data_IF_661039825050
#
_entry.id   IF_661039825050
#
_cell.length_a   1.000
_cell.length_b   1.000
_cell.length_c   1.000
_cell.angle_alpha   90.00
_cell.angle_beta   90.00
_cell.angle_gamma   90.00
#
_symmetry.space_group_name_H-M   'P 1'
#
loop_
_entity.id
_entity.type
_entity.pdbx_description
1 polymer ?
#
# COMPACT_ATOMS: atom_id res chain seq x y z
N UNK A 1 20.18 22.44 -2.29
CA UNK A 1 19.33 22.58 -3.57
C UNK A 1 18.22 22.02 -3.72
N UNK A 2 16.60 22.70 -3.78
CA UNK A 2 15.66 22.03 -3.74
C UNK A 2 14.69 21.74 -4.91
N UNK A 3 14.10 20.69 -4.19
CA UNK A 3 13.94 19.89 -5.35
C UNK A 3 12.58 20.16 -5.82
N UNK A 4 12.25 20.89 -7.05
CA UNK A 4 11.12 20.92 -7.61
C UNK A 4 10.07 19.96 -7.71
N UNK A 5 9.47 19.67 -7.04
CA UNK A 5 8.34 18.60 -7.59
C UNK A 5 7.31 19.21 -8.44
N UNK A 6 7.54 18.42 -9.75
CA UNK A 6 6.82 18.76 -10.91
C UNK A 6 5.87 17.21 -11.31
N UNK A 7 5.10 16.58 -10.65
CA UNK A 7 5.13 15.74 -10.89
C UNK A 7 3.22 15.72 -11.48
N UNK A 8 2.82 15.14 -12.78
CA UNK A 8 1.20 15.46 -13.18
C UNK A 8 0.69 14.29 -12.79
N UNK A 9 1.12 13.02 -12.00
CA UNK A 9 0.83 11.98 -11.45
C UNK A 9 0.47 11.53 -10.58
N UNK A 10 -0.19 10.76 -9.45
CA UNK A 10 -0.15 10.46 -8.53
C UNK A 10 1.41 9.01 -8.93
N UNK A 11 0.84 8.70 -9.55
CA UNK A 11 2.37 7.31 -10.18
C UNK A 11 3.61 8.14 -9.88
N UNK A 12 3.15 9.32 -10.62
CA UNK A 12 4.76 9.86 -10.99
C UNK A 12 5.19 10.58 -9.75
N UNK A 13 4.26 10.67 -8.81
CA UNK A 13 4.62 11.56 -7.15
C UNK A 13 4.87 10.60 -6.52
N UNK A 14 4.80 9.27 -6.69
CA UNK A 14 5.05 7.92 -6.02
C UNK A 14 6.66 7.11 -6.53
N UNK A 15 6.98 7.55 -8.21
CA UNK A 15 7.90 7.08 -8.51
C UNK A 15 9.07 8.04 -8.30
N UNK A 16 9.24 9.24 -8.35
CA UNK A 16 9.80 10.33 -7.23
C UNK A 16 9.91 10.10 -6.20
N UNK A 17 9.19 10.22 -4.90
CA UNK A 17 8.79 9.63 -3.53
C UNK A 17 10.47 8.15 -3.56
N UNK A 18 9.61 7.10 -4.17
CA UNK A 18 10.65 6.09 -4.45
C UNK A 18 11.94 5.90 -5.11
N UNK A 19 12.65 6.75 -5.68
CA UNK A 19 13.43 7.00 -6.34
C UNK A 19 14.61 7.99 -5.11
N UNK A 20 13.70 8.84 -4.28
CA UNK A 20 14.48 9.45 -3.25
C UNK A 20 14.75 8.07 -1.76
N UNK A 21 14.23 7.10 -1.46
CA UNK A 21 14.48 5.75 -0.77
C UNK A 21 16.02 5.20 -1.30
N UNK A 22 16.09 4.74 0.33
CA UNK A 22 17.16 3.78 0.63
C UNK A 22 17.28 2.46 -0.55
N UNK A 23 18.13 2.23 -1.36
CA UNK A 23 17.46 0.77 -2.10
C UNK A 23 16.96 -0.05 -0.65
N UNK A 24 17.23 -0.56 0.11
CA UNK A 24 16.89 -1.85 1.70
C UNK A 24 14.82 -1.26 1.31
N UNK A 25 15.02 0.15 1.56
CA UNK A 25 13.52 0.54 1.68
C UNK A 25 12.80 0.67 0.37
N UNK A 26 13.65 0.47 -0.87
CA UNK A 26 12.44 0.69 -1.71
C UNK A 26 12.49 -1.09 -2.00
N UNK A 27 13.34 -1.82 -1.92
CA UNK A 27 12.83 -3.30 -1.01
C UNK A 27 11.79 -3.53 -0.45
N UNK A 28 11.76 -3.39 0.46
CA UNK A 28 10.71 -3.59 1.75
C UNK A 28 9.40 -2.65 1.09
N UNK A 29 9.54 -1.71 0.13
CA UNK A 29 7.67 -1.42 -0.39
C UNK A 29 7.74 -2.53 -1.37
N UNK A 30 8.71 -3.09 -2.60
CA UNK A 30 8.32 -3.73 -3.08
C UNK A 30 7.43 -5.02 -2.88
N UNK A 31 8.26 -5.70 -1.84
CA UNK A 31 7.71 -7.40 -0.95
C UNK A 31 6.70 -6.26 -0.43
N UNK A 32 6.26 -5.67 0.55
CA UNK A 32 4.81 -5.15 0.61
C UNK A 32 4.00 -5.27 -0.06
N UNK A 33 3.84 -5.02 -1.66
CA UNK A 33 2.89 -3.97 -1.84
C UNK A 33 2.77 -5.38 -2.97
N UNK A 34 3.98 -6.56 -3.22
CA UNK A 34 3.43 -7.66 -3.85
C UNK A 34 2.97 -8.48 -2.63
N UNK A 35 2.73 -8.51 -1.61
CA UNK A 35 2.05 -9.43 -0.81
C UNK A 35 1.01 -8.68 -0.35
N UNK A 36 0.72 -7.28 -0.22
CA UNK A 36 -0.86 -6.52 -0.62
C UNK A 36 -1.51 -7.20 -1.50
N UNK A 37 -0.93 -7.16 -2.87
CA UNK A 37 -1.58 -7.62 -3.93
C UNK A 37 -2.22 -9.03 -3.78
N UNK A 38 -1.02 -9.95 -3.29
CA UNK A 38 -1.50 -11.50 -3.00
C UNK A 38 -2.36 -11.57 -1.80
N UNK A 39 -2.60 -10.71 -1.11
CA UNK A 39 -3.39 -10.65 -0.48
C UNK A 39 -5.02 -10.24 -0.86
N UNK A 40 -4.94 -9.44 -1.27
CA UNK A 40 -6.62 -9.09 -2.22
C UNK A 40 -6.75 -10.48 -2.71
N UNK A 41 -6.10 -10.89 -3.50
CA UNK A 41 -6.76 -12.10 -4.41
C UNK A 41 -7.06 -13.52 -3.93
N UNK A 42 -6.07 -13.31 -2.44
CA UNK A 42 -5.78 -14.74 -2.25
C UNK A 42 -7.51 -15.34 -1.81
N UNK A 43 -8.28 -16.56 -1.75
CA UNK A 43 -9.08 -17.15 -1.35
C UNK A 43 -8.86 -17.45 -0.08
N UNK A 44 -7.84 -18.01 0.03
CA UNK A 44 -7.79 -19.08 0.93
C UNK A 44 -7.76 -18.58 2.61
N UNK A 45 -8.54 -18.47 3.10
CA UNK A 45 -8.24 -17.61 4.83
C UNK A 45 -6.80 -18.00 5.39
N UNK A 46 -6.35 -18.61 5.46
CA UNK A 46 -4.98 -19.22 6.17
C UNK A 46 -3.89 -18.73 5.07
N UNK A 47 -3.68 -19.27 3.84
CA UNK A 47 -2.99 -18.38 3.21
C UNK A 47 -2.92 -16.90 3.45
N UNK A 48 -4.00 -16.45 3.51
CA UNK A 48 -4.21 -15.13 3.73
C UNK A 48 -3.82 -14.25 5.13
N UNK A 49 -4.19 -15.16 6.08
CA UNK A 49 -3.56 -14.75 7.53
C UNK A 49 -1.84 -14.90 7.51
N UNK A 50 -1.19 -16.19 6.45
CA UNK A 50 0.30 -15.31 6.42
C UNK A 50 0.71 -14.24 6.01
N UNK A 51 0.21 -14.14 4.76
CA UNK A 51 0.00 -12.78 3.44
C UNK A 51 0.29 -11.52 4.62
N UNK A 52 -0.98 -11.40 5.83
CA UNK A 52 -1.20 -10.38 6.74
C UNK A 52 -0.07 -10.22 7.64
N UNK A 53 0.28 -11.73 7.93
CA UNK A 53 1.40 -11.32 9.00
C UNK A 53 2.92 -11.07 8.77
N UNK A 54 3.12 -11.31 7.29
CA UNK A 54 4.00 -10.71 6.09
C UNK A 54 4.02 -8.82 6.03
N UNK A 55 2.78 -8.87 5.80
CA UNK A 55 2.25 -7.34 6.27
C UNK A 55 2.68 -6.51 6.84
N UNK A 56 2.21 -7.16 8.00
CA UNK A 56 2.54 -6.80 9.41
C UNK A 56 3.90 -6.17 9.92
N UNK A 57 5.37 -7.39 9.34
CA UNK A 57 6.14 -7.17 9.67
C UNK A 57 6.80 -5.85 9.09
N UNK A 58 6.78 -5.58 7.73
CA UNK A 58 6.66 -4.62 7.27
C UNK A 58 6.46 -3.02 8.12
N UNK A 59 4.91 -2.96 8.54
CA UNK A 59 3.92 -1.63 9.45
C UNK A 59 5.01 -1.50 10.06
N UNK A 60 5.45 -2.82 10.98
CA UNK A 60 5.96 -2.11 12.43
C UNK A 60 6.93 -1.66 12.26
N UNK A 61 7.74 -2.15 11.30
CA UNK A 61 9.34 -2.15 10.95
C UNK A 61 9.20 -0.42 10.84
N UNK A 62 8.13 0.33 9.96
CA UNK A 62 8.27 1.31 9.61
C UNK A 62 6.90 2.26 10.64
N UNK A 63 6.52 1.92 11.09
CA UNK A 63 4.94 2.41 12.23
C UNK A 63 4.13 3.07 11.64
N UNK A 64 3.60 2.13 10.90
CA UNK A 64 2.77 1.99 9.75
C UNK A 64 1.32 1.51 10.11
N UNK A 65 0.97 1.06 11.64
CA UNK A 65 0.41 -0.49 11.51
C UNK A 65 -1.20 0.11 11.02
N UNK A 66 -1.52 -0.78 10.04
CA UNK A 66 -2.88 -0.69 9.45
C UNK A 66 -3.96 -1.79 9.79
N UNK A 67 -5.13 -1.29 9.77
CA UNK A 67 -6.18 -2.39 10.31
C UNK A 67 -7.02 -3.07 8.65
N UNK A 68 -5.92 -3.81 7.97
CA UNK A 68 -6.44 -4.49 6.61
C UNK A 68 -7.76 -5.19 6.46
N UNK A 69 -8.64 -5.17 7.68
CA UNK A 69 -9.62 -6.06 7.82
C UNK A 69 -11.09 -4.70 7.55
N UNK A 70 -10.81 -3.77 7.57
CA UNK A 70 -11.83 -2.32 7.42
C UNK A 70 -11.65 -2.14 5.95
N UNK A 71 -10.90 -2.47 4.88
CA UNK A 71 -10.31 -1.74 3.98
C UNK A 71 -11.02 -2.98 2.61
N UNK A 72 -11.48 -3.96 2.86
CA UNK A 72 -12.39 -4.88 2.18
C UNK A 72 -13.37 -3.79 0.86
N UNK A 73 -13.46 -4.55 -0.56
CA UNK A 73 -14.44 -3.40 -0.86
C UNK A 73 -15.62 -3.70 -0.75
N UNK A 74 -16.09 -4.71 0.04
CA UNK A 74 -17.11 -5.11 0.54
C UNK A 74 -18.50 -3.95 0.60
N UNK A 75 -18.03 -2.93 1.44
CA UNK A 75 -18.69 -1.31 1.83
C UNK A 75 -18.45 -0.33 0.79
N UNK A 76 -18.03 0.08 -0.04
CA UNK A 76 -17.52 0.97 -1.11
C UNK A 76 -19.47 1.09 -1.70
N UNK A 77 -20.58 0.45 -1.42
CA UNK A 77 -21.42 0.88 -1.94
C UNK A 77 -21.92 1.76 -1.40
N UNK A 78 -21.79 3.06 -1.10
CA UNK A 78 -22.55 4.67 -0.98
C UNK A 78 -21.56 5.74 -1.05
N UNK A 79 -20.91 5.73 -2.42
CA UNK A 79 -20.52 6.98 -2.62
C UNK A 79 -21.15 8.32 -2.47
N UNK A 80 -21.25 9.06 -1.16
CA UNK A 80 -22.27 9.90 -1.47
C UNK A 80 -21.59 11.08 -2.09
N UNK A 81 -21.66 10.92 -3.34
CA UNK A 81 -21.37 12.53 -3.96
C UNK A 81 -22.78 12.40 -4.74
N UNK A 82 -22.96 14.11 -4.13
CA UNK A 82 -24.17 14.60 -4.74
C UNK A 82 -24.49 15.14 -6.06
N UNK A 83 -24.52 14.69 -7.34
CA UNK A 83 -24.17 15.15 -8.28
C UNK A 83 -24.50 16.17 -8.38
N UNK A 84 -23.81 17.68 -9.34
CA UNK A 84 -24.42 18.96 -9.35
C UNK A 84 -24.67 18.67 -10.36
#
# INVERSE_FOLDING_TARGET
MGVTISARSESELFQMLRSCLSPEIRTDIDRYLYAYEMYLDEPDPAAREVLLGEMKCYERKYNLEFDHKKSRPEERTKSNYPNR
#
